data_IF_886367523674
#
_entry.id   IF_886367523674
#
_cell.length_a   1.000
_cell.length_b   1.000
_cell.length_c   1.000
_cell.angle_alpha   90.00
_cell.angle_beta   90.00
_cell.angle_gamma   90.00
#
_symmetry.space_group_name_H-M   'P 1'
#
loop_
_entity.id
_entity.type
_entity.pdbx_description
1 polymer ?
#
# COMPACT_ATOMS: atom_id res chain seq x y z
N UNK A 1 -9.09 0.22 9.45
CA UNK A 1 -9.74 0.52 7.51
C UNK A 1 -10.28 1.68 7.89
N UNK A 2 -10.45 2.37 9.14
CA UNK A 2 -11.28 3.21 8.78
C UNK A 2 -10.26 4.37 9.03
N UNK A 3 -8.68 4.59 8.87
CA UNK A 3 -7.88 6.05 9.06
C UNK A 3 -7.79 6.28 7.83
N UNK A 4 -7.83 7.65 7.79
CA UNK A 4 -7.84 8.61 6.57
C UNK A 4 -6.56 9.21 6.44
N UNK A 5 -6.14 9.91 5.39
CA UNK A 5 -4.88 10.44 5.58
C UNK A 5 -4.34 11.67 6.83
N UNK A 6 -5.72 12.44 7.20
CA UNK A 6 -5.77 13.44 8.24
C UNK A 6 -5.59 12.60 9.35
N UNK A 7 -6.36 11.68 9.55
CA UNK A 7 -6.10 10.39 10.80
C UNK A 7 -4.84 10.28 10.97
N UNK A 8 -4.19 9.80 9.92
CA UNK A 8 -3.08 8.68 9.91
C UNK A 8 -1.60 10.02 10.59
N UNK A 9 -1.69 11.55 10.21
CA UNK A 9 -0.99 12.33 10.13
C UNK A 9 -1.16 12.87 11.92
N UNK A 10 -2.31 12.57 12.60
CA UNK A 10 -2.92 12.95 13.79
C UNK A 10 -2.24 12.45 15.00
N UNK A 11 -3.02 10.64 14.40
CA UNK A 11 -3.03 9.84 15.54
C UNK A 11 -2.20 9.25 16.39
N UNK A 12 -2.13 8.54 17.30
CA UNK A 12 -1.37 8.51 18.19
C UNK A 12 -1.01 6.46 18.48
N UNK A 13 -0.14 6.64 17.35
CA UNK A 13 0.13 5.02 17.19
C UNK A 13 1.74 4.81 16.82
N UNK A 14 2.24 3.40 16.46
CA UNK A 14 3.54 2.91 16.31
C UNK A 14 3.19 1.56 15.57
N UNK A 15 3.85 1.64 14.77
CA UNK A 15 3.62 0.05 14.24
C UNK A 15 5.21 -0.25 14.05
N UNK A 16 5.17 -1.53 15.20
CA UNK A 16 6.58 -2.54 15.04
C UNK A 16 6.61 -3.61 13.99
N UNK A 17 7.63 -3.28 13.14
CA UNK A 17 8.04 -4.54 12.33
C UNK A 17 8.98 -5.47 12.97
N UNK A 18 8.90 -6.80 13.07
CA UNK A 18 9.45 -7.76 13.33
C UNK A 18 9.77 -8.70 12.36
N UNK A 19 11.54 -8.54 11.76
CA UNK A 19 11.17 -9.69 10.88
C UNK A 19 12.84 -11.06 11.93
N UNK A 20 11.97 -12.20 11.43
CA UNK A 20 12.40 -13.13 12.15
C UNK A 20 12.93 -14.29 11.23
N UNK A 21 14.26 -14.79 11.35
CA UNK A 21 14.82 -15.56 10.44
C UNK A 21 15.49 -16.48 11.24
N UNK A 22 16.09 -18.16 10.62
CA UNK A 22 17.02 -18.86 10.59
C UNK A 22 17.91 -18.50 9.98
N UNK A 23 19.47 -18.70 10.84
CA UNK A 23 20.71 -18.99 10.54
C UNK A 23 20.51 -19.94 9.83
N UNK A 24 21.06 -19.96 8.71
CA UNK A 24 21.61 -21.43 7.99
C UNK A 24 22.85 -22.10 7.98
N UNK A 25 23.78 -21.36 8.61
CA UNK A 25 24.83 -22.27 9.03
C UNK A 25 25.18 -22.28 10.90
N UNK A 26 24.01 -21.98 11.35
CA UNK A 26 24.09 -22.25 12.88
C UNK A 26 22.95 -22.86 13.51
N UNK A 27 21.73 -22.72 12.81
CA UNK A 27 20.32 -23.42 12.96
C UNK A 27 19.68 -22.35 13.90
N UNK A 28 20.72 -21.09 14.27
CA UNK A 28 20.04 -19.81 15.54
C UNK A 28 18.77 -19.00 14.68
N UNK A 29 17.94 -18.96 15.40
CA UNK A 29 17.01 -18.06 15.02
C UNK A 29 17.76 -16.92 15.79
N UNK A 30 17.35 -15.57 14.54
CA UNK A 30 17.64 -14.19 14.65
C UNK A 30 16.66 -13.23 14.28
N UNK A 31 16.39 -12.65 15.15
CA UNK A 31 15.29 -10.95 14.93
C UNK A 31 15.89 -9.93 14.96
N UNK A 32 15.39 -9.39 13.96
CA UNK A 32 15.44 -7.75 13.87
C UNK A 32 13.78 -7.20 13.89
N UNK A 33 14.17 -5.86 14.63
CA UNK A 33 13.33 -5.03 14.60
C UNK A 33 13.56 -4.09 14.73
N UNK A 34 12.15 -2.90 13.87
CA UNK A 34 12.11 -1.41 14.05
C UNK A 34 10.71 -1.35 14.03
N UNK A 35 10.84 0.69 13.83
CA UNK A 35 9.07 1.07 14.17
C UNK A 35 9.05 2.10 13.16
N UNK A 36 7.68 2.10 13.09
CA UNK A 36 7.57 3.44 12.57
C UNK A 36 6.14 4.45 13.12
N UNK A 37 6.90 5.62 13.93
CA UNK A 37 5.65 6.57 14.33
C UNK A 37 4.91 7.29 12.97
N UNK A 38 3.64 7.70 13.28
CA UNK A 38 2.60 8.02 11.61
C UNK A 38 3.52 9.24 11.32
N UNK A 39 3.96 10.39 11.58
CA UNK A 39 4.66 10.82 10.96
C UNK A 39 6.05 10.38 9.79
N UNK A 40 6.50 8.91 9.99
CA UNK A 40 7.45 8.15 8.97
C UNK A 40 6.49 7.72 8.31
N UNK A 41 5.60 7.45 8.58
CA UNK A 41 4.27 7.17 7.44
C UNK A 41 3.95 7.95 6.36
N UNK A 42 4.59 7.94 5.19
CA UNK A 42 4.03 8.90 3.87
C UNK A 42 3.18 8.02 2.78
N UNK A 43 1.82 9.15 2.87
CA UNK A 43 0.59 8.62 2.17
C UNK A 43 0.62 8.90 0.98
N UNK A 44 0.22 8.06 0.53
CA UNK A 44 0.37 8.42 -1.35
C UNK A 44 1.82 8.50 -1.90
N UNK A 45 3.05 8.02 -0.91
CA UNK A 45 4.30 7.09 -1.37
C UNK A 45 3.97 5.99 -2.16
N UNK A 46 5.45 6.29 -3.25
CA UNK A 46 5.70 4.70 -3.46
C UNK A 46 7.21 4.60 -3.39
N UNK A 47 7.66 3.21 -3.22
CA UNK A 47 8.99 2.78 -3.18
C UNK A 47 9.64 2.98 -4.62
N UNK A 48 11.20 3.73 -4.90
CA UNK A 48 11.96 3.76 -5.76
C UNK A 48 11.88 1.76 -6.51
N UNK A 49 11.73 1.62 -8.15
CA UNK A 49 11.94 -0.01 -8.30
C UNK A 49 14.26 0.82 -7.99
N UNK A 50 14.28 -1.13 -7.26
CA UNK A 50 15.44 -0.87 -6.73
C UNK A 50 16.71 -2.11 -7.69
N UNK A 51 15.66 -3.20 -8.49
CA UNK A 51 15.96 -4.45 -9.23
C UNK A 51 16.28 -3.94 -10.73
N UNK A 52 17.77 -3.94 -10.96
CA UNK A 52 17.75 -4.11 -12.58
C UNK A 52 18.21 -5.43 -12.91
N UNK A 53 17.34 -5.75 -14.11
CA UNK A 53 17.35 -7.37 -14.84
C UNK A 53 18.76 -6.78 -15.70
N UNK A 54 19.44 -7.77 -15.24
CA UNK A 54 20.63 -7.91 -16.09
C UNK A 54 20.75 -9.85 -16.88
N UNK A 55 21.36 -9.27 -17.86
CA UNK A 55 21.57 -10.54 -19.50
C UNK A 55 21.69 -11.87 -18.38
N UNK A 56 22.61 -11.95 -17.20
CA UNK A 56 22.74 -13.18 -16.67
C UNK A 56 22.32 -13.13 -15.12
N UNK A 57 22.41 -11.84 -14.53
CA UNK A 57 22.25 -11.98 -13.06
C UNK A 57 20.79 -10.37 -12.89
N UNK A 58 20.52 -10.06 -11.28
CA UNK A 58 19.67 -9.24 -11.02
C UNK A 58 20.60 -8.17 -10.08
N UNK A 59 20.45 -6.88 -10.77
CA UNK A 59 21.89 -5.76 -10.16
C UNK A 59 20.55 -5.13 -8.99
N UNK A 60 21.06 -5.20 -7.77
CA UNK A 60 20.42 -4.28 -6.81
C UNK A 60 20.86 -2.97 -6.62
N UNK A 61 20.04 -1.77 -6.54
CA UNK A 61 20.60 -0.44 -6.85
C UNK A 61 20.38 -0.11 -5.09
N UNK A 62 21.42 -0.35 -4.08
CA UNK A 62 20.77 -0.06 -2.74
C UNK A 62 20.97 1.35 -2.48
N UNK A 63 21.52 2.00 -2.94
CA UNK A 63 21.21 3.85 -2.87
C UNK A 63 19.67 3.99 -3.16
N UNK A 64 18.91 3.62 -3.77
CA UNK A 64 17.56 3.91 -4.10
C UNK A 64 16.43 2.81 -2.84
N UNK A 65 17.01 2.45 -2.28
CA UNK A 65 16.39 1.40 -1.05
C UNK A 65 15.55 2.31 -0.33
N UNK A 66 15.72 2.76 0.11
CA UNK A 66 14.94 3.64 1.21
C UNK A 66 14.12 4.71 -0.01
N UNK A 67 14.61 5.00 -1.43
CA UNK A 67 13.83 6.34 -2.03
C UNK A 67 12.29 6.07 -2.41
N UNK A 68 11.66 7.42 -2.28
CA UNK A 68 10.50 6.58 -2.54
C UNK A 68 9.87 8.55 -3.53
N UNK A 69 9.15 8.43 -4.24
CA UNK A 69 8.36 9.14 -5.08
C UNK A 69 6.38 9.40 -4.53
N UNK A 70 5.85 11.01 -4.33
CA UNK A 70 4.63 11.17 -4.55
C UNK A 70 4.20 10.39 -5.39
N UNK A 71 3.07 9.66 -5.58
CA UNK A 71 1.94 9.13 -6.06
C UNK A 71 0.54 9.79 -5.66
N UNK A 72 -0.42 9.61 -6.82
CA UNK A 72 -1.47 9.63 -6.27
C UNK A 72 -2.56 8.99 -5.49
N UNK A 73 -2.86 8.99 -4.46
CA UNK A 73 -3.41 8.01 -3.59
C UNK A 73 -4.82 9.22 -3.16
N UNK A 74 -5.98 8.50 -2.90
CA UNK A 74 -7.27 8.74 -2.15
C UNK A 74 -6.89 9.51 -0.68
N UNK A 75 -7.57 11.02 -0.42
CA UNK A 75 -7.40 11.24 0.82
C UNK A 75 -8.67 10.28 1.63
N UNK A 76 -9.29 9.28 1.00
CA UNK A 76 -10.36 8.76 2.27
C UNK A 76 -9.48 7.49 2.51
N UNK A 77 -10.33 6.69 3.70
CA UNK A 77 -10.11 5.68 4.42
C UNK A 77 -10.13 4.38 3.26
N UNK A 78 -9.64 3.76 3.66
CA UNK A 78 -9.62 2.15 3.07
C UNK A 78 -11.34 1.88 3.37
N UNK A 79 -12.07 1.67 4.20
CA UNK A 79 -13.92 1.45 4.45
C UNK A 79 -14.38 2.44 3.12
N UNK A 80 -13.71 3.54 2.90
CA UNK A 80 -14.70 4.41 2.39
C UNK A 80 -14.41 4.31 0.58
N UNK A 81 -13.40 3.99 0.24
CA UNK A 81 -12.69 3.32 -0.72
C UNK A 81 -13.14 2.05 -1.19
N UNK A 82 -13.49 1.08 -0.21
CA UNK A 82 -14.40 -0.04 -0.73
C UNK A 82 -15.86 0.29 -0.76
N UNK A 83 -16.26 1.27 0.32
CA UNK A 83 -17.93 1.26 0.09
C UNK A 83 -17.74 2.22 -1.37
N UNK A 84 -17.41 2.77 -2.22
CA UNK A 84 -17.06 3.40 -3.32
C UNK A 84 -17.10 2.85 -4.48
N UNK A 85 -16.47 1.81 -4.18
CA UNK A 85 -16.44 0.58 -5.17
C UNK A 85 -17.29 -0.25 -5.54
N UNK A 86 -17.57 -1.08 -4.43
CA UNK A 86 -19.01 -0.96 -4.27
C UNK A 86 -20.23 -0.91 -5.08
N UNK A 87 -20.41 0.49 -4.97
CA UNK A 87 -21.75 1.56 -5.24
C UNK A 87 -20.96 1.73 -6.82
N UNK A 88 -19.96 1.94 -7.43
CA UNK A 88 -19.69 1.55 -8.80
C UNK A 88 -20.02 0.63 -9.44
N UNK A 89 -19.52 -0.77 -8.85
CA UNK A 89 -20.00 -1.84 -9.28
C UNK A 89 -21.57 -2.03 -9.21
N UNK A 90 -22.43 -2.15 -8.30
CA UNK A 90 -23.87 -1.65 -8.11
C UNK A 90 -24.02 -1.42 -9.33
N UNK A 91 -24.01 0.22 -9.70
CA UNK A 91 -24.54 1.28 -10.83
C UNK A 91 -24.27 0.43 -12.27
N UNK A 92 -23.53 -0.05 -12.41
CA UNK A 92 -22.62 -0.78 -13.66
C UNK A 92 -23.77 -1.82 -13.96
N UNK A 93 -24.55 -2.59 -12.88
CA UNK A 93 -25.27 -3.89 -12.54
C UNK A 93 -27.13 -3.38 -13.00
N UNK A 94 -26.87 -2.21 -13.08
CA UNK A 94 -28.39 -1.86 -12.96
C UNK A 94 -29.21 -2.07 -14.21
N UNK A 95 -29.69 -2.61 -14.48
CA UNK A 95 -30.42 -2.33 -15.65
C UNK A 95 -30.63 -1.01 -16.93
N UNK A 96 -30.34 -1.40 -17.82
CA UNK A 96 -30.48 -0.66 -18.85
C UNK A 96 -32.20 0.08 -19.09
N UNK A 97 -33.10 0.52 -18.30
CA UNK A 97 -34.14 1.06 -19.08
C UNK A 97 -34.08 1.11 -20.17
N UNK A 98 -35.14 -0.10 -21.32
CA UNK A 98 -34.95 0.14 -22.59
C UNK A 98 -36.11 0.84 -22.74
N UNK A 99 -35.60 2.10 -22.94
CA UNK A 99 -37.44 3.23 -23.28
C UNK A 99 -37.82 2.17 -24.09
N UNK A 100 -39.41 2.15 -23.89
CA UNK A 100 -40.39 1.63 -24.70
C UNK A 100 -40.64 2.72 -25.00
N UNK A 101 -40.33 3.47 -26.25
CA UNK A 101 -41.23 4.03 -27.87
C UNK A 101 -42.49 3.44 -27.67
N UNK A 102 -43.55 4.18 -27.97
CA UNK A 102 -44.60 3.70 -28.99
C UNK A 102 -45.81 3.74 -27.87
N UNK A 103 -46.75 4.13 -27.90
CA UNK A 103 -47.79 4.39 -28.51
C UNK A 103 -48.98 5.71 -28.32
#
# INVERSE_FOLDING_TARGET
YALDRKAVAKDNFEILVTFIYTGDSTGTSHQSRSSYVPREILWGHRFNDVLEVKRKYYKVNCLQFEGSVEVYAPFCSAKQLDWKDQQLHNMDKAPQVRGSGTS
#
